data_IF_506227508484
#
_entry.id   IF_506227508484
#
_cell.length_a   1.000
_cell.length_b   1.000
_cell.length_c   1.000
_cell.angle_alpha   90.00
_cell.angle_beta   90.00
_cell.angle_gamma   90.00
#
_symmetry.space_group_name_H-M   'P 1'
#
loop_
_entity.id
_entity.type
_entity.pdbx_description
1 polymer ?
#
# COMPACT_ATOMS: atom_id res chain seq x y z
N UNK A 1 24.45 40.87 -18.71
CA UNK A 1 24.00 39.67 -18.35
C UNK A 1 25.16 38.80 -18.35
N UNK A 2 25.56 37.92 -17.04
CA UNK A 2 27.03 37.61 -17.24
C UNK A 2 26.92 35.95 -17.62
N UNK A 3 27.51 35.28 -18.14
CA UNK A 3 28.14 33.61 -18.53
C UNK A 3 27.25 33.12 -17.76
N UNK A 4 27.09 33.06 -16.26
CA UNK A 4 26.60 32.79 -15.14
C UNK A 4 25.78 32.04 -15.44
N UNK A 5 24.54 33.60 -15.63
CA UNK A 5 22.77 33.60 -15.77
C UNK A 5 22.62 32.30 -17.16
N UNK A 6 23.34 32.82 -18.21
CA UNK A 6 22.76 31.71 -19.39
C UNK A 6 23.08 30.20 -18.91
N UNK A 7 23.96 29.83 -18.16
CA UNK A 7 24.66 28.32 -17.94
C UNK A 7 23.48 27.72 -16.38
N UNK A 8 23.07 28.96 -15.61
CA UNK A 8 21.86 28.57 -14.76
C UNK A 8 20.62 28.31 -15.86
N UNK A 9 19.94 29.41 -16.37
CA UNK A 9 19.22 29.24 -17.57
C UNK A 9 18.86 28.08 -18.20
N UNK A 10 20.04 27.36 -18.88
CA UNK A 10 20.30 26.12 -19.50
C UNK A 10 19.83 25.44 -18.61
N UNK A 11 20.60 24.93 -17.46
CA UNK A 11 20.75 24.04 -16.69
C UNK A 11 19.17 23.66 -16.06
N UNK A 12 18.22 24.67 -16.26
CA UNK A 12 16.71 24.93 -15.74
C UNK A 12 16.24 24.37 -16.52
N UNK A 13 16.53 24.96 -17.68
CA UNK A 13 15.46 24.23 -19.01
C UNK A 13 15.66 22.98 -20.01
N UNK A 14 16.83 22.60 -19.22
CA UNK A 14 17.07 21.59 -20.01
C UNK A 14 16.55 20.51 -18.57
N UNK A 15 16.91 20.43 -17.51
CA UNK A 15 16.37 19.90 -16.25
C UNK A 15 14.00 19.76 -15.75
N UNK A 16 13.93 20.93 -16.58
CA UNK A 16 12.25 20.74 -16.99
C UNK A 16 12.58 20.16 -18.31
N UNK A 17 12.98 19.98 -19.26
CA UNK A 17 12.39 19.56 -20.72
C UNK A 17 13.07 17.87 -20.03
N UNK A 18 14.01 17.55 -19.09
CA UNK A 18 14.35 16.26 -19.15
C UNK A 18 13.06 15.56 -18.05
N UNK A 19 13.05 16.22 -16.97
CA UNK A 19 11.49 15.77 -15.87
C UNK A 19 10.21 15.43 -16.89
N UNK A 20 9.86 16.45 -17.96
CA UNK A 20 8.89 16.55 -18.60
C UNK A 20 8.32 15.44 -19.58
N UNK A 21 9.47 14.41 -19.96
CA UNK A 21 9.99 13.63 -20.67
C UNK A 21 10.28 12.19 -19.96
N UNK A 22 10.64 12.33 -18.74
CA UNK A 22 11.29 11.45 -17.75
C UNK A 22 10.04 10.90 -16.80
N UNK A 23 8.94 11.58 -16.81
CA UNK A 23 7.77 11.80 -15.41
C UNK A 23 6.91 10.93 -15.28
N UNK A 24 6.82 10.72 -16.78
CA UNK A 24 5.67 9.76 -17.01
C UNK A 24 6.41 8.44 -16.93
N UNK A 25 5.80 7.71 -16.19
CA UNK A 25 5.96 6.60 -15.62
C UNK A 25 5.24 5.47 -17.09
N UNK A 26 5.93 4.36 -17.46
CA UNK A 26 4.92 3.54 -18.64
C UNK A 26 3.89 2.56 -17.47
N UNK A 27 2.44 2.76 -17.92
CA UNK A 27 1.62 2.24 -17.34
C UNK A 27 2.08 0.23 -16.96
N UNK A 28 2.42 0.45 -15.91
CA UNK A 28 2.37 -1.78 -15.70
C UNK A 28 0.73 -1.89 -15.26
N UNK A 29 0.77 -3.16 -15.75
CA UNK A 29 -0.53 -3.81 -15.66
C UNK A 29 -0.28 -4.75 -14.29
N UNK A 30 -1.51 -5.35 -13.54
CA UNK A 30 -1.12 -6.18 -12.92
C UNK A 30 -0.71 -7.58 -14.03
N UNK A 31 -0.21 -8.65 -12.90
CA UNK A 31 0.38 -10.09 -13.37
C UNK A 31 -1.15 -10.86 -13.32
N UNK A 32 -2.32 -10.34 -12.85
CA UNK A 32 -3.19 -11.22 -12.88
C UNK A 32 -4.09 -10.44 -12.02
N UNK A 33 -5.80 -10.39 -12.38
CA UNK A 33 -6.73 -9.94 -11.77
C UNK A 33 -6.65 -9.52 -10.14
N UNK A 34 -7.12 -8.98 -9.47
CA UNK A 34 -7.23 -8.77 -8.25
C UNK A 34 -8.66 -9.90 -7.33
N UNK A 35 -9.19 -9.70 -8.42
CA UNK A 35 -10.70 -10.80 -8.07
C UNK A 35 -10.43 -11.73 -8.19
N UNK A 36 -9.01 -12.48 -8.73
CA UNK A 36 -8.87 -13.98 -9.05
C UNK A 36 -7.94 -13.83 -7.36
N UNK A 37 -7.72 -13.29 -6.52
CA UNK A 37 -7.05 -13.07 -5.25
C UNK A 37 -7.80 -14.55 -4.41
N UNK A 38 -7.05 -15.66 -3.71
CA UNK A 38 -7.62 -17.08 -3.30
C UNK A 38 -8.68 -16.78 -2.23
N UNK A 39 -10.21 -17.30 -2.47
CA UNK A 39 -11.14 -17.05 -1.20
C UNK A 39 -10.45 -18.22 -0.31
N UNK A 40 -9.61 -18.61 -0.20
CA UNK A 40 -8.91 -19.28 0.81
C UNK A 40 -7.90 -19.39 0.61
N UNK A 41 -7.27 -18.74 2.05
CA UNK A 41 -5.74 -18.09 2.74
C UNK A 41 -5.42 -19.14 3.80
N UNK A 42 -4.63 -20.60 3.66
CA UNK A 42 -4.24 -21.06 4.53
C UNK A 42 -5.90 -22.05 5.44
N UNK A 43 -6.63 -21.20 6.74
CA UNK A 43 -7.39 -21.77 7.56
C UNK A 43 -8.35 -20.42 7.57
N UNK A 44 -7.78 -19.27 6.69
CA UNK A 44 -9.31 -17.85 6.52
C UNK A 44 -9.48 -18.76 5.45
N UNK A 45 -11.38 -18.10 5.19
CA UNK A 45 -12.16 -18.22 3.87
C UNK A 45 -12.65 -17.10 3.91
N UNK A 46 -12.69 -16.57 2.69
CA UNK A 46 -13.49 -15.58 2.45
C UNK A 46 -14.76 -15.51 2.84
N UNK A 47 -15.47 -14.58 3.63
CA UNK A 47 -16.83 -14.53 3.64
C UNK A 47 -17.34 -12.91 3.49
N UNK A 48 -16.62 -12.33 2.37
CA UNK A 48 -17.51 -11.00 2.03
C UNK A 48 -16.50 -10.60 1.28
N UNK A 49 -16.79 -9.58 0.18
CA UNK A 49 -16.53 -8.69 -0.86
C UNK A 49 -17.23 -7.35 -0.52
N UNK A 50 -16.36 -6.27 -0.56
CA UNK A 50 -17.19 -5.14 -0.75
C UNK A 50 -16.33 -4.12 -1.87
N UNK A 51 -17.59 -3.87 -2.56
CA UNK A 51 -17.45 -2.85 -4.02
C UNK A 51 -17.11 -1.17 -3.01
N UNK A 52 -16.05 -0.58 -3.15
CA UNK A 52 -16.38 0.67 -3.17
C UNK A 52 -17.26 1.68 -4.17
N UNK A 53 -17.92 2.36 -3.40
CA UNK A 53 -19.09 3.16 -4.01
C UNK A 53 -17.68 4.33 -5.05
N UNK A 54 -18.65 5.11 -6.23
CA UNK A 54 -17.60 6.09 -7.21
C UNK A 54 -16.75 6.80 -6.78
N UNK A 55 -17.70 7.55 -5.39
CA UNK A 55 -17.02 8.49 -5.14
C UNK A 55 -15.52 8.22 -3.99
N UNK A 56 -15.63 6.91 -3.41
CA UNK A 56 -14.33 6.25 -2.41
C UNK A 56 -13.27 6.08 -3.87
N UNK A 57 -13.85 5.16 -4.96
CA UNK A 57 -12.49 5.31 -5.98
C UNK A 57 -12.53 6.31 -6.30
N UNK A 58 -12.70 7.49 -6.28
CA UNK A 58 -12.34 8.49 -7.41
C UNK A 58 -11.31 9.48 -6.09
N UNK A 59 -11.46 8.88 -4.76
CA UNK A 59 -10.65 9.60 -3.79
C UNK A 59 -9.42 8.47 -3.20
N UNK A 60 -9.40 7.42 -4.18
CA UNK A 60 -8.21 6.36 -3.72
C UNK A 60 -7.72 6.87 -4.89
N UNK A 61 -7.74 6.79 -5.97
CA UNK A 61 -7.35 6.94 -7.35
C UNK A 61 -6.39 5.55 -7.64
N UNK A 62 -7.08 4.67 -7.12
CA UNK A 62 -6.25 2.69 -7.67
C UNK A 62 -6.91 2.76 -8.86
N UNK A 63 -6.03 2.13 -9.98
CA UNK A 63 -6.65 1.53 -10.79
C UNK A 63 -7.16 0.02 -10.76
N UNK A 64 -7.14 -0.36 -10.32
CA UNK A 64 -7.72 -2.06 -9.37
C UNK A 64 -7.69 -2.33 -8.18
N UNK A 65 -8.30 -2.65 -7.77
CA UNK A 65 -8.45 -2.68 -6.50
C UNK A 65 -9.28 -4.24 -5.70
N UNK A 66 -8.66 -4.70 -4.74
CA UNK A 66 -9.57 -5.68 -3.80
C UNK A 66 -10.01 -5.01 -2.27
N UNK A 67 -10.98 -5.53 -1.39
CA UNK A 67 -11.14 -5.33 -0.66
C UNK A 67 -12.59 -6.53 0.04
N UNK A 68 -11.62 -7.56 0.67
CA UNK A 68 -12.34 -8.33 1.20
C UNK A 68 -12.16 -8.71 2.34
N UNK A 69 -13.03 -9.53 2.94
CA UNK A 69 -13.03 -9.96 4.31
C UNK A 69 -12.93 -11.54 4.51
N UNK A 70 -11.98 -12.23 5.42
CA UNK A 70 -11.49 -13.10 6.08
C UNK A 70 -11.87 -13.74 7.06
N UNK A 71 -12.50 -15.11 7.42
CA UNK A 71 -13.06 -15.25 8.94
C UNK A 71 -11.81 -16.61 9.10
N UNK A 72 -11.24 -16.55 10.23
CA UNK A 72 -10.76 -17.79 10.65
C UNK A 72 -11.15 -18.96 11.56
N UNK A 73 -11.33 -20.08 11.55
CA UNK A 73 -11.85 -20.96 12.49
C UNK A 73 -12.20 -20.75 13.81
N UNK A 74 -11.56 -20.02 14.49
CA UNK A 74 -11.85 -18.93 15.57
C UNK A 74 -12.76 -18.21 15.76
N UNK A 75 -13.57 -17.94 14.53
CA UNK A 75 -14.44 -16.87 14.71
C UNK A 75 -13.55 -15.02 14.59
N UNK A 76 -11.96 -15.34 14.48
CA UNK A 76 -11.92 -13.96 14.30
C UNK A 76 -11.87 -13.56 12.79
N UNK A 77 -12.08 -12.60 12.32
CA UNK A 77 -11.74 -11.74 10.93
C UNK A 77 -11.10 -10.71 10.77
N UNK A 78 -10.33 -10.88 9.48
CA UNK A 78 -9.68 -9.77 8.81
C UNK A 78 -10.34 -9.23 7.62
N UNK A 79 -9.90 -7.68 7.64
CA UNK A 79 -10.27 -7.14 5.97
C UNK A 79 -8.50 -6.79 5.40
N UNK A 80 -8.99 -7.46 4.25
CA UNK A 80 -7.91 -7.15 2.89
C UNK A 80 -7.93 -5.97 2.23
N UNK A 81 -7.48 -4.97 2.43
CA UNK A 81 -7.24 -4.35 0.87
C UNK A 81 -6.17 -3.99 0.61
N UNK A 82 -6.22 -4.50 -0.91
CA UNK A 82 -5.11 -4.14 -1.99
C UNK A 82 -5.63 -3.31 -2.87
N UNK A 83 -4.73 -1.93 -3.08
CA UNK A 83 -5.00 -0.97 -3.47
C UNK A 83 -3.51 -0.42 -4.92
N UNK A 84 -3.89 -0.85 -5.98
CA UNK A 84 -2.73 -0.91 -7.02
C UNK A 84 -2.95 0.46 -7.58
N UNK A 85 -1.93 0.85 -8.61
CA UNK A 85 -1.86 1.65 -9.58
C UNK A 85 -0.78 1.70 -10.69
N UNK A 86 -1.16 1.54 -11.71
CA UNK A 86 -0.44 1.41 -12.65
C UNK A 86 0.36 2.03 -13.18
N UNK A 87 0.23 3.41 -13.10
CA UNK A 87 1.28 4.52 -12.86
C UNK A 87 0.87 6.24 -12.19
N UNK A 88 1.29 6.26 -11.05
CA UNK A 88 1.31 7.19 -10.33
C UNK A 88 1.61 8.58 -10.76
N UNK A 89 1.24 9.37 -11.41
CA UNK A 89 0.79 10.78 -12.22
C UNK A 89 0.68 11.49 -10.93
N UNK A 90 1.09 13.10 -11.28
CA UNK A 90 0.52 14.24 -10.55
C UNK A 90 -0.64 14.51 -10.03
N UNK A 91 -1.15 13.70 -8.93
CA UNK A 91 -2.79 13.95 -8.07
C UNK A 91 -3.19 12.68 -7.97
N UNK A 92 -2.16 11.19 -8.04
CA UNK A 92 -3.07 9.98 -7.48
C UNK A 92 -1.72 9.13 -6.88
N UNK A 93 -1.29 9.60 -6.15
CA UNK A 93 -0.09 9.41 -4.96
C UNK A 93 -0.81 8.48 -3.99
N UNK A 94 -0.23 7.23 -3.58
CA UNK A 94 -1.30 6.11 -3.01
C UNK A 94 -0.93 7.04 -1.52
N UNK A 95 -1.87 7.22 -0.70
CA UNK A 95 -2.06 8.33 0.31
C UNK A 95 -1.88 7.05 1.70
N UNK A 96 -0.66 7.14 2.84
CA UNK A 96 -1.59 6.10 3.53
C UNK A 96 -2.66 6.21 4.74
N UNK A 97 -2.85 4.99 5.41
CA UNK A 97 -4.29 4.99 6.41
C UNK A 97 -4.04 6.54 7.36
N UNK A 98 -2.93 6.86 7.46
CA UNK A 98 -2.35 8.05 8.45
C UNK A 98 -3.30 9.27 7.71
N UNK A 99 -3.65 9.26 6.42
CA UNK A 99 -4.01 10.22 6.27
C UNK A 99 -5.55 10.54 5.96
N UNK A 100 -5.78 9.49 5.57
CA UNK A 100 -7.31 9.28 5.38
C UNK A 100 -8.35 8.42 6.40
N UNK A 101 -7.97 8.25 7.52
CA UNK A 101 -8.84 7.55 8.47
C UNK A 101 -8.83 8.52 9.85
N UNK A 102 -8.08 9.55 10.07
CA UNK A 102 -8.56 10.53 10.56
C UNK A 102 -9.61 11.55 9.91
N UNK A 103 -9.40 11.89 8.88
CA UNK A 103 -10.46 12.30 7.82
C UNK A 103 -11.93 11.44 8.26
N UNK A 104 -11.98 10.01 8.74
CA UNK A 104 -13.77 9.64 8.80
C UNK A 104 -13.92 9.84 10.62
N UNK A 105 -13.07 10.01 11.22
CA UNK A 105 -13.24 10.16 12.44
C UNK A 105 -12.36 8.61 13.61
N UNK A 106 -11.58 8.59 13.16
CA UNK A 106 -10.39 7.52 13.61
C UNK A 106 -9.01 8.13 13.92
N UNK A 107 -8.84 8.14 15.56
CA UNK A 107 -8.12 8.76 15.54
C UNK A 107 -6.91 7.61 16.60
N UNK A 108 -5.96 8.27 15.98
CA UNK A 108 -4.09 7.24 16.29
C UNK A 108 -4.30 6.95 17.74
N UNK A 109 -3.67 5.21 18.15
CA UNK A 109 -3.43 5.28 19.21
C UNK A 109 -2.22 4.87 19.68
N UNK A 110 -1.84 4.43 18.72
CA UNK A 110 -0.40 3.55 18.39
C UNK A 110 0.00 3.53 16.65
N UNK A 111 1.08 4.23 16.32
CA UNK A 111 2.01 4.69 15.20
C UNK A 111 3.34 4.17 14.72
N UNK A 112 3.37 3.04 14.48
CA UNK A 112 4.84 2.62 14.75
C UNK A 112 5.45 1.57 13.39
N UNK A 113 6.32 1.30 13.66
CA UNK A 113 6.72 0.04 12.25
C UNK A 113 7.32 -1.38 13.32
N UNK A 114 6.84 -2.29 12.42
CA UNK A 114 7.61 -3.72 13.74
C UNK A 114 7.97 -4.44 11.87
N UNK A 115 8.80 -5.16 12.46
CA UNK A 115 9.37 -6.46 11.56
C UNK A 115 8.31 -7.76 11.55
N UNK A 116 8.09 -8.11 10.57
CA UNK A 116 7.49 -9.60 10.24
C UNK A 116 8.90 -10.53 9.66
N UNK A 117 8.40 -11.35 10.15
CA UNK A 117 9.82 -12.71 9.64
C UNK A 117 8.63 -13.59 8.53
N UNK A 118 8.90 -13.16 7.35
CA UNK A 118 7.96 -13.76 5.48
C UNK A 118 8.88 -14.91 5.60
N UNK A 119 8.13 -16.32 5.27
CA UNK A 119 8.71 -17.21 4.57
C UNK A 119 9.17 -17.03 3.55
N UNK A 120 10.38 -17.74 2.72
CA UNK A 120 10.84 -17.41 1.77
C UNK A 120 11.26 -15.77 1.07
N UNK A 121 10.95 -15.12 2.03
CA UNK A 121 11.25 -13.55 2.09
C UNK A 121 12.53 -13.23 3.10
N UNK A 122 12.45 -13.88 4.16
CA UNK A 122 13.09 -13.12 5.40
C UNK A 122 12.03 -11.56 6.26
N UNK A 123 12.91 -10.92 6.86
CA UNK A 123 12.25 -9.78 7.59
C UNK A 123 12.30 -8.83 6.87
N UNK A 124 10.52 -8.38 6.94
CA UNK A 124 9.88 -7.26 6.29
C UNK A 124 9.87 -6.31 7.29
N UNK A 125 9.95 -4.53 7.17
CA UNK A 125 9.19 -4.03 7.87
C UNK A 125 7.88 -3.69 7.17
N UNK A 126 7.10 -3.35 8.29
CA UNK A 126 5.59 -2.82 7.85
C UNK A 126 5.34 -2.00 8.93
N UNK A 127 4.43 -1.39 8.88
CA UNK A 127 3.06 -0.20 10.11
C UNK A 127 2.56 -1.07 10.43
N UNK A 128 2.85 -0.52 11.79
CA UNK A 128 1.15 -0.59 12.86
C UNK A 128 0.58 0.22 12.92
N UNK A 129 -0.76 0.27 12.95
CA UNK A 129 -1.48 1.31 13.34
C UNK A 129 -2.79 1.02 14.18
N UNK A 130 -2.66 1.23 15.12
CA UNK A 130 -3.71 1.32 16.21
C UNK A 130 -4.47 2.19 16.24
N UNK A 131 -5.76 2.36 16.08
CA UNK A 131 -6.99 3.46 15.69
C UNK A 131 -8.33 3.07 17.37
N UNK A 132 -8.80 3.85 16.95
CA UNK A 132 -9.96 4.58 17.79
C UNK A 132 -11.01 5.23 17.32
N UNK A 133 -12.42 5.20 17.07
CA UNK A 133 -13.36 5.19 17.39
C UNK A 133 -14.53 5.57 17.73
N UNK A 134 -15.09 5.79 19.02
CA UNK A 134 -15.47 6.01 20.26
C UNK A 134 -15.21 5.09 20.84
N UNK A 135 -15.91 3.45 21.42
CA UNK A 135 -15.84 2.60 21.58
C UNK A 135 -14.88 1.40 20.53
N UNK A 136 -14.92 1.61 19.48
CA UNK A 136 -14.21 0.86 18.28
C UNK A 136 -12.35 1.15 18.43
N UNK A 137 -12.12 0.01 18.52
CA UNK A 137 -10.42 -0.24 17.95
C UNK A 137 -10.42 -1.25 16.71
N UNK A 138 -9.43 -0.75 16.07
CA UNK A 138 -9.09 -0.93 14.91
C UNK A 138 -7.76 -1.30 15.08
N UNK A 139 -6.95 -2.30 14.52
CA UNK A 139 -5.35 -3.04 13.99
C UNK A 139 -5.39 -3.01 13.10
N UNK A 140 -4.79 -2.31 12.43
CA UNK A 140 -4.09 -1.58 11.16
C UNK A 140 -2.71 -1.98 10.66
N UNK A 141 -2.49 -3.10 10.04
CA UNK A 141 -0.68 -3.71 9.15
C UNK A 141 -0.54 -2.96 7.82
N UNK A 142 -0.04 -1.95 7.63
CA UNK A 142 -0.33 -1.72 5.96
C UNK A 142 1.32 -1.35 5.67
N UNK A 143 1.75 -1.65 4.21
CA UNK A 143 3.15 -1.14 3.49
C UNK A 143 2.47 -1.02 2.01
N UNK A 144 3.51 -0.33 1.68
CA UNK A 144 3.88 0.13 0.09
C UNK A 144 4.68 -0.83 -0.80
N UNK A 145 3.75 -2.04 -1.62
CA UNK A 145 4.75 -3.17 -2.33
C UNK A 145 5.13 -2.14 -3.95
N UNK A 146 5.97 -2.02 -4.40
CA UNK A 146 6.40 -1.90 -5.31
C UNK A 146 7.84 -2.69 -5.61
N UNK A 147 7.55 -2.81 -7.09
CA UNK A 147 8.94 -3.96 -7.97
C UNK A 147 9.54 -4.73 -6.44
N UNK A 148 9.03 -5.69 -5.96
CA UNK A 148 9.77 -6.48 -5.27
C UNK A 148 10.05 -5.77 -3.78
N UNK A 149 10.11 -4.91 -3.46
CA UNK A 149 10.04 -3.91 -2.33
C UNK A 149 8.56 -3.91 -1.53
N UNK A 150 9.05 -4.46 -0.44
CA UNK A 150 7.86 -3.96 1.17
C UNK A 150 8.63 -2.54 1.71
N UNK A 151 8.06 -1.48 1.64
CA UNK A 151 8.44 -0.21 1.92
C UNK A 151 7.26 -0.08 2.98
N UNK A 152 7.94 0.47 4.54
CA UNK A 152 6.96 1.13 5.15
C UNK A 152 7.32 2.58 5.56
N UNK A 153 8.07 3.28 4.70
CA UNK A 153 8.07 4.55 5.09
C UNK A 153 7.59 5.16 3.81
N UNK A 154 6.44 6.06 3.80
CA UNK A 154 6.07 7.12 3.32
C UNK A 154 6.84 8.11 2.30
N UNK A 155 8.53 8.39 3.32
CA UNK A 155 9.41 8.75 2.88
C UNK A 155 9.85 7.84 1.61
N UNK A 156 10.45 6.70 2.57
CA UNK A 156 11.41 5.99 1.32
C UNK A 156 10.38 5.42 -0.22
N UNK A 157 8.84 5.63 0.11
CA UNK A 157 8.32 5.10 -0.71
C UNK A 157 8.43 6.53 -2.13
N UNK A 158 8.59 7.65 -1.93
CA UNK A 158 8.84 8.71 -2.71
C UNK A 158 10.01 8.90 -3.37
N UNK A 159 11.13 8.19 -2.40
CA UNK A 159 12.38 8.21 -3.03
C UNK A 159 12.69 7.27 -3.94
N UNK A 160 12.18 6.01 -3.55
CA UNK A 160 11.95 5.10 -4.87
C UNK A 160 11.07 5.60 -5.65
N UNK A 161 9.98 6.23 -5.82
CA UNK A 161 9.25 6.04 -6.63
C UNK A 161 10.10 7.33 -7.86
N UNK A 162 10.97 8.08 -7.42
CA UNK A 162 11.60 9.01 -8.02
C UNK A 162 12.83 8.41 -8.79
N UNK A 163 13.34 7.51 -8.03
CA UNK A 163 14.85 6.64 -8.31
C UNK A 163 14.32 5.55 -9.52
N UNK A 164 13.01 5.01 -9.39
CA UNK A 164 12.23 4.51 -10.23
C UNK A 164 12.08 4.97 -11.90
N UNK A 165 11.49 6.08 -11.15
CA UNK A 165 11.04 6.66 -12.84
C UNK A 165 11.82 7.48 -13.47
N UNK A 166 12.85 7.36 -13.32
CA UNK A 166 14.39 7.60 -14.22
C UNK A 166 15.21 6.37 -14.41
N UNK A 167 15.36 5.70 -13.37
CA UNK A 167 16.20 4.47 -14.24
C UNK A 167 15.44 3.20 -14.62
N UNK A 168 13.61 3.09 -14.55
CA UNK A 168 13.33 2.09 -14.51
C UNK A 168 12.08 2.53 -15.63
N UNK A 169 11.66 3.82 -15.78
CA UNK A 169 10.39 4.21 -16.20
C UNK A 169 9.26 3.79 -15.93
N UNK A 170 9.00 3.65 -14.80
CA UNK A 170 8.02 3.33 -14.10
C UNK A 170 7.72 3.60 -12.54
N UNK A 171 6.43 3.89 -12.47
CA UNK A 171 5.83 4.60 -11.17
C UNK A 171 4.84 3.85 -10.32
N UNK A 172 4.69 2.31 -10.99
CA UNK A 172 3.63 1.88 -10.39
C UNK A 172 3.77 1.40 -8.99
N UNK A 173 2.49 0.74 -8.05
CA UNK A 173 2.62 0.51 -6.91
C UNK A 173 1.43 0.17 -6.45
N UNK A 174 1.57 -0.56 -5.28
CA UNK A 174 0.27 -1.11 -4.32
C UNK A 174 0.41 -0.76 -3.03
N UNK A 175 -0.88 -0.25 -2.30
CA UNK A 175 -1.25 -0.19 -1.20
C UNK A 175 -1.40 -1.33 -0.44
N UNK A 176 -0.34 -2.42 0.40
CA UNK A 176 -1.58 -3.43 1.02
C UNK A 176 -1.66 -3.32 2.43
N UNK A 177 -3.16 -3.11 2.66
CA UNK A 177 -3.98 -2.91 4.47
C UNK A 177 -4.50 -4.24 4.43
N UNK A 178 -4.02 -4.57 5.88
CA UNK A 178 -4.75 -5.76 6.87
C UNK A 178 -5.14 -4.84 8.04
N UNK A 179 -6.67 -5.57 8.16
CA UNK A 179 -7.26 -4.36 9.67
C UNK A 179 -8.24 -5.56 9.92
N UNK A 180 -8.08 -5.31 11.55
CA UNK A 180 -9.22 -6.23 12.05
C UNK A 180 -9.47 -5.49 13.33
N UNK A 181 -11.04 -5.75 14.06
CA UNK A 181 -11.04 -5.05 14.89
C UNK A 181 -10.40 -5.74 16.44
N UNK A 182 -10.46 -4.75 17.62
CA UNK A 182 -9.91 -5.32 18.85
C UNK A 182 -11.23 -5.33 19.75
N UNK A 183 -11.67 -6.69 19.87
CA UNK A 183 -12.62 -6.80 20.68
C UNK A 183 -11.89 -7.64 22.37
N UNK A 184 -10.82 -7.65 22.21
CA UNK A 184 -9.82 -8.37 23.25
C UNK A 184 -8.61 -7.97 23.99
N UNK A 185 -7.72 -8.38 23.67
CA UNK A 185 -5.91 -8.30 23.24
C UNK A 185 -5.60 -7.50 22.21
N UNK A 186 -4.74 -6.63 22.35
CA UNK A 186 -4.39 -6.07 20.75
C UNK A 186 -3.16 -7.14 20.65
N UNK A 187 -2.36 -7.65 21.77
CA UNK A 187 -1.19 -8.84 20.71
C UNK A 187 -1.79 -9.78 20.32
N UNK A 188 -3.11 -10.34 20.87
CA UNK A 188 -3.76 -11.30 19.84
C UNK A 188 -4.46 -11.13 18.72
N UNK A 189 -4.81 -9.90 18.83
CA UNK A 189 -5.30 -9.20 17.40
C UNK A 189 -3.79 -9.30 16.05
N UNK A 190 -2.78 -8.81 16.97
CA UNK A 190 -1.66 -8.45 16.26
C UNK A 190 -0.59 -10.10 15.44
N UNK A 191 -0.86 -10.67 16.70
CA UNK A 191 -0.56 -12.22 16.06
C UNK A 191 -1.54 -12.85 15.05
N UNK A 192 -2.76 -12.51 15.19
CA UNK A 192 -3.77 -13.17 13.91
C UNK A 192 -3.74 -12.34 13.00
N UNK A 193 -3.56 -11.15 12.93
CA UNK A 193 -3.15 -10.20 11.62
C UNK A 193 -2.26 -10.56 10.98
N UNK A 194 -0.59 -10.96 11.85
CA UNK A 194 0.58 -11.57 11.22
C UNK A 194 0.87 -12.87 10.82
N UNK A 195 0.06 -14.15 11.09
CA UNK A 195 -0.44 -14.99 10.74
C UNK A 195 -0.95 -14.80 9.35
N UNK A 196 -2.06 -13.75 9.23
CA UNK A 196 -2.57 -14.27 7.91
C UNK A 196 -1.82 -13.00 7.15
N UNK A 197 -0.87 -12.15 7.15
CA UNK A 197 0.25 -11.29 6.93
C UNK A 197 1.30 -12.40 5.85
N UNK A 198 1.47 -13.25 6.75
CA UNK A 198 2.54 -14.29 6.67
C UNK A 198 2.64 -15.44 5.72
N UNK A 199 0.58 -15.53 5.13
CA UNK A 199 0.04 -16.73 4.26
C UNK A 199 -0.08 -15.39 3.26
N UNK A 200 -0.19 -14.58 2.91
CA UNK A 200 -0.44 -12.93 1.85
C UNK A 200 0.71 -12.79 1.30
N UNK A 201 1.52 -12.75 2.17
CA UNK A 201 3.24 -12.26 1.73
C UNK A 201 3.48 -13.22 0.26
N UNK A 202 4.07 -14.39 -0.15
CA UNK A 202 4.37 -15.13 -1.27
C UNK A 202 2.97 -14.97 -2.63
N UNK A 203 1.78 -14.66 -2.05
CA UNK A 203 0.82 -14.93 -2.96
C UNK A 203 0.97 -13.23 -3.92
N UNK A 204 0.99 -12.51 -3.42
CA UNK A 204 1.49 -11.13 -3.64
C UNK A 204 2.49 -10.61 -4.73
N UNK A 205 3.13 -11.38 -5.40
CA UNK A 205 4.38 -11.45 -6.34
C UNK A 205 3.39 -12.13 -7.35
N UNK A 206 2.25 -13.08 -7.72
CA UNK A 206 1.69 -13.68 -8.23
C UNK A 206 0.63 -12.20 -8.78
N UNK A 207 0.51 -11.37 -8.47
CA UNK A 207 -0.38 -10.26 -8.75
C UNK A 207 0.27 -9.23 -9.09
N UNK A 208 1.15 -8.39 -8.27
CA UNK A 208 2.01 -7.21 -8.06
C UNK A 208 3.23 -7.54 -9.28
N UNK A 209 3.27 -6.46 -10.10
CA UNK A 209 4.95 -6.63 -10.87
C UNK A 209 5.80 -6.11 -9.83
N UNK A 210 7.18 -6.71 -9.58
CA UNK A 210 8.72 -7.06 -9.69
C UNK A 210 8.95 -5.80 -10.35
#
# INVERSE_FOLDING_TARGET
MDRRFYIVCGVLLASAVWIRFVSHGDEVPLRRELEEFPSRIGEWREVSEELFGERVLEVLGADDYLNRGYVHPSGASVWLYIGYYRSQRQGDLIHSPKHCLPGSGWQPLVSDRITVDVPGRGEVRINRYLIQKGDERQLVLYWYQSRGRTIASEYMRRFWLVVDAMTRRRTDGALVEVSAPVEGSVEEVLDLELDFVRKIFPLLSDYLPD
#
